data_IF_443884555684
#
_entry.id   IF_443884555684
#
_cell.length_a   1.000
_cell.length_b   1.000
_cell.length_c   1.000
_cell.angle_alpha   90.00
_cell.angle_beta   90.00
_cell.angle_gamma   90.00
#
_symmetry.space_group_name_H-M   'P 1'
#
loop_
_entity.id
_entity.type
_entity.pdbx_description
1 polymer ?
#
# COMPACT_ATOMS: atom_id res chain seq x y z
N UNK A 1 -19.94 9.33 -0.42
CA UNK A 1 -18.10 9.61 -0.82
C UNK A 1 -18.11 10.65 0.68
N UNK A 2 -17.58 9.63 1.32
CA UNK A 2 -17.15 10.06 2.59
C UNK A 2 -15.36 10.80 1.93
N UNK A 3 -15.56 12.15 2.19
CA UNK A 3 -14.08 12.76 1.74
C UNK A 3 -13.08 12.50 3.04
N UNK A 4 -12.11 11.78 3.00
CA UNK A 4 -11.64 11.50 3.81
C UNK A 4 -10.54 12.69 4.27
N UNK A 5 -9.91 13.24 5.42
CA UNK A 5 -9.00 14.30 5.69
C UNK A 5 -8.09 13.31 6.70
N UNK A 6 -6.99 14.28 7.18
CA UNK A 6 -5.91 13.94 7.21
C UNK A 6 -6.10 13.79 9.27
N UNK A 7 -7.42 14.49 9.39
CA UNK A 7 -7.29 14.86 10.79
C UNK A 7 -8.42 13.24 11.21
N UNK A 8 -9.02 12.68 10.17
CA UNK A 8 -9.77 11.01 10.11
C UNK A 8 -8.60 10.04 10.75
N UNK A 9 -7.21 10.22 10.19
CA UNK A 9 -6.52 8.91 10.86
C UNK A 9 -6.56 8.27 11.85
N UNK A 10 -6.29 7.18 12.16
CA UNK A 10 -6.87 6.29 13.32
C UNK A 10 -8.62 5.48 13.23
N UNK A 11 -9.22 6.31 12.24
CA UNK A 11 -10.52 5.82 11.89
C UNK A 11 -10.69 4.72 11.57
N UNK A 12 -11.46 3.83 12.30
CA UNK A 12 -11.77 2.31 11.84
C UNK A 12 -13.36 2.23 10.74
N UNK A 13 -13.10 1.99 9.55
CA UNK A 13 -14.00 2.22 8.62
C UNK A 13 -14.30 0.59 8.31
N UNK A 14 -15.38 0.10 7.60
CA UNK A 14 -15.75 -0.87 7.08
C UNK A 14 -15.54 -1.02 5.65
N UNK A 15 -15.26 -2.48 5.28
CA UNK A 15 -15.01 -2.56 3.74
C UNK A 15 -15.99 -1.82 2.66
N UNK A 16 -17.21 -1.40 3.30
CA UNK A 16 -17.76 -0.59 2.49
C UNK A 16 -17.46 1.05 2.46
N UNK A 17 -17.16 1.50 3.41
CA UNK A 17 -16.44 2.79 3.62
C UNK A 17 -15.38 2.60 2.70
N UNK A 18 -14.48 2.01 3.06
CA UNK A 18 -13.37 2.05 2.53
C UNK A 18 -13.09 1.62 0.59
N UNK A 19 -14.02 1.16 0.32
CA UNK A 19 -14.30 0.72 -0.99
C UNK A 19 -15.36 2.08 -2.03
N UNK A 20 -15.36 3.15 -0.93
CA UNK A 20 -16.00 3.76 -1.50
C UNK A 20 -14.47 4.89 -2.11
N UNK A 21 -13.55 4.41 -1.97
CA UNK A 21 -11.81 5.30 -2.09
C UNK A 21 -11.25 4.15 -2.88
N UNK A 22 -10.83 2.77 -2.16
CA UNK A 22 -10.16 1.74 -2.44
C UNK A 22 -11.14 0.46 -3.53
N UNK A 23 -11.61 0.77 -4.70
CA UNK A 23 -12.17 -0.24 -5.08
C UNK A 23 -11.86 -1.61 -6.09
N UNK A 24 -10.92 -1.63 -4.96
CA UNK A 24 -10.60 -2.96 -5.24
C UNK A 24 -9.95 -4.25 -4.29
N UNK A 25 -9.80 -5.60 -4.16
CA UNK A 25 -9.13 -6.54 -2.67
C UNK A 25 -7.99 -6.30 -3.24
N UNK A 26 -7.47 -5.93 -3.96
CA UNK A 26 -5.91 -5.85 -4.16
C UNK A 26 -5.07 -4.90 -3.85
N UNK A 27 -3.71 -5.03 -2.58
CA UNK A 27 -3.15 -3.88 -2.10
C UNK A 27 -3.19 -2.64 -2.94
N UNK A 28 -3.21 -2.44 -4.12
CA UNK A 28 -2.71 -1.43 -4.78
C UNK A 28 -3.72 -0.79 -6.01
N UNK A 29 -4.58 -0.05 -5.66
CA UNK A 29 -5.41 0.70 -6.45
C UNK A 29 -5.25 2.01 -7.23
N UNK A 30 -5.15 1.69 -8.50
CA UNK A 30 -5.00 3.01 -9.46
C UNK A 30 -5.74 2.64 -10.40
N UNK A 31 -5.85 4.01 -11.26
CA UNK A 31 -6.59 3.89 -12.34
C UNK A 31 -5.69 4.81 -13.24
N UNK A 32 -5.92 4.95 -15.00
CA UNK A 32 -4.95 4.94 -15.74
C UNK A 32 -3.43 5.31 -16.08
N UNK A 33 -3.32 4.37 -14.70
CA UNK A 33 -1.96 4.23 -14.30
C UNK A 33 -1.13 5.04 -13.13
N UNK A 34 -1.98 6.12 -12.64
CA UNK A 34 -2.22 6.75 -11.42
C UNK A 34 -3.06 6.00 -9.93
N UNK A 35 -1.80 6.45 -9.24
CA UNK A 35 -2.13 5.32 -7.86
C UNK A 35 -2.91 6.40 -7.47
N UNK A 36 -3.91 5.49 -6.76
CA UNK A 36 -5.41 6.32 -6.09
C UNK A 36 -5.10 5.74 -4.85
N UNK A 37 -5.02 4.23 -4.43
CA UNK A 37 -4.96 3.90 -2.72
C UNK A 37 -4.10 3.32 -2.75
N UNK A 38 -3.78 2.57 -1.55
CA UNK A 38 -3.21 1.19 -0.40
C UNK A 38 -3.65 0.95 0.49
N UNK A 39 -3.89 -0.98 0.13
CA UNK A 39 -4.34 -1.21 1.17
C UNK A 39 -2.77 -2.14 1.93
N UNK A 40 -3.02 -2.33 3.13
CA UNK A 40 -1.81 -3.20 3.99
C UNK A 40 -2.40 -4.36 4.91
N UNK A 41 -2.07 -5.29 5.47
CA UNK A 41 -1.93 -5.66 6.60
C UNK A 41 -0.59 -5.94 7.99
N UNK A 42 -0.04 -5.31 7.03
CA UNK A 42 1.76 -5.52 7.74
C UNK A 42 1.86 -7.28 8.14
N UNK A 43 1.39 -7.91 7.25
CA UNK A 43 1.43 -8.79 7.57
C UNK A 43 0.96 -10.08 8.08
N UNK A 44 -0.21 -9.12 9.37
CA UNK A 44 -0.62 -9.78 10.12
C UNK A 44 -1.77 -10.47 10.21
N UNK A 45 -2.19 -10.51 8.83
CA UNK A 45 -3.79 -11.36 8.77
C UNK A 45 -3.21 -12.58 7.66
N UNK A 46 -2.11 -11.56 6.92
CA UNK A 46 -1.99 -12.80 5.34
C UNK A 46 -0.36 -12.89 5.49
N UNK A 47 0.20 -13.45 6.01
CA UNK A 47 1.60 -13.31 5.98
C UNK A 47 2.85 -13.52 4.17
N UNK A 48 1.71 -13.35 3.29
CA UNK A 48 1.83 -13.43 1.99
C UNK A 48 2.68 -11.99 1.36
N UNK A 49 3.14 -11.04 2.44
CA UNK A 49 3.38 -9.80 2.22
C UNK A 49 4.39 -9.45 3.40
N UNK A 50 5.82 -9.41 3.69
CA UNK A 50 6.42 -8.43 4.75
C UNK A 50 6.40 -7.18 4.82
N UNK A 51 5.09 -6.28 4.81
CA UNK A 51 5.52 -4.52 4.66
C UNK A 51 5.80 -4.44 6.02
N UNK A 52 6.59 -4.06 6.95
CA UNK A 52 7.15 -3.68 7.95
C UNK A 52 7.13 -1.76 7.98
N UNK A 53 6.97 -1.34 9.33
CA UNK A 53 7.35 0.29 9.91
C UNK A 53 8.35 0.19 9.71
N UNK A 54 9.56 0.99 8.82
CA UNK A 54 10.81 1.26 9.22
C UNK A 54 11.00 2.13 10.42
N UNK A 55 12.22 2.20 10.86
CA UNK A 55 12.65 3.10 12.33
C UNK A 55 11.76 4.45 13.09
N UNK A 56 10.94 4.85 12.03
CA UNK A 56 10.11 5.95 12.62
C UNK A 56 8.51 5.33 11.81
N UNK A 57 7.53 5.53 12.82
CA UNK A 57 6.09 5.70 12.62
C UNK A 57 6.29 6.43 11.58
N UNK A 58 6.56 7.12 10.31
CA UNK A 58 6.46 7.70 9.25
C UNK A 58 7.13 7.01 7.81
N UNK A 59 7.29 6.16 8.28
CA UNK A 59 8.20 5.31 7.23
C UNK A 59 7.53 3.80 7.01
N UNK A 60 7.29 3.37 6.32
CA UNK A 60 6.69 1.79 5.72
C UNK A 60 7.58 1.36 4.21
N UNK A 61 8.13 0.27 4.35
CA UNK A 61 8.26 -0.19 3.40
C UNK A 61 7.67 -1.48 3.04
N UNK A 62 6.58 -0.97 1.80
CA UNK A 62 5.70 -1.74 1.12
C UNK A 62 6.41 -2.64 -0.01
N UNK A 63 5.36 -3.89 0.36
CA UNK A 63 5.78 -5.29 -0.94
C UNK A 63 4.88 -5.04 -1.97
N UNK A 64 5.97 -4.70 -3.65
CA UNK A 64 4.59 -4.87 -5.01
C UNK A 64 3.76 -5.80 -4.47
N UNK A 65 3.01 -5.73 -6.02
CA UNK A 65 2.49 -6.84 -6.26
C UNK A 65 2.77 -7.66 -7.48
N UNK A 66 2.63 -8.92 -6.43
CA UNK A 66 2.45 -10.03 -7.40
C UNK A 66 3.05 -11.28 -6.77
N UNK A 67 2.05 -12.60 -6.23
CA UNK A 67 2.20 -13.37 -4.84
C UNK A 67 2.71 -14.35 -5.23
N UNK A 68 3.23 -14.49 -6.86
CA UNK A 68 4.19 -15.97 -6.59
C UNK A 68 5.14 -15.50 -7.75
N UNK A 69 6.52 -16.57 -7.78
CA UNK A 69 7.66 -16.00 -8.66
C UNK A 69 8.18 -14.52 -8.50
N UNK A 70 8.96 -14.33 -9.32
CA UNK A 70 9.35 -12.95 -9.53
C UNK A 70 8.45 -12.00 -9.87
N UNK A 71 7.63 -10.90 -9.04
CA UNK A 71 7.34 -9.79 -9.18
C UNK A 71 7.28 -8.87 -10.51
N UNK A 72 6.73 -8.94 -11.58
CA UNK A 72 6.79 -8.27 -12.61
C UNK A 72 6.46 -6.79 -12.52
N UNK A 73 6.81 -6.05 -13.42
CA UNK A 73 6.63 -4.75 -13.76
C UNK A 73 5.12 -4.55 -14.56
N UNK A 74 3.82 -4.87 -13.49
CA UNK A 74 2.54 -4.75 -13.91
C UNK A 74 2.09 -3.65 -14.32
N UNK A 75 1.12 -3.29 -14.25
CA UNK A 75 0.22 -1.60 -13.97
C UNK A 75 0.28 -1.47 -12.58
N UNK A 76 0.03 -1.91 -11.99
CA UNK A 76 0.22 -1.88 -10.44
C UNK A 76 1.20 -1.89 -9.80
N UNK A 77 2.39 -2.51 -10.23
CA UNK A 77 3.81 -2.10 -9.93
C UNK A 77 3.83 -0.78 -10.57
N UNK A 78 3.83 -0.73 -11.57
CA UNK A 78 4.00 0.68 -12.64
C UNK A 78 3.54 2.29 -11.89
N UNK A 79 2.31 1.71 -11.73
CA UNK A 79 1.71 2.80 -10.82
C UNK A 79 2.77 3.49 -9.45
N UNK A 80 2.45 2.48 -8.79
CA UNK A 80 3.91 2.84 -7.81
C UNK A 80 4.98 3.32 -7.95
N UNK A 81 6.14 2.74 -8.96
CA UNK A 81 7.26 3.36 -9.81
C UNK A 81 7.19 5.14 -10.30
N UNK A 82 5.44 4.95 -11.07
CA UNK A 82 5.17 6.39 -11.30
C UNK A 82 5.32 7.26 -10.17
N UNK A 83 4.28 6.84 -9.08
CA UNK A 83 4.38 7.66 -8.04
C UNK A 83 4.84 8.17 -7.38
N UNK A 84 6.55 7.32 -7.41
CA UNK A 84 7.75 8.02 -7.02
C UNK A 84 8.15 9.51 -7.63
N UNK A 85 7.60 10.19 -8.59
CA UNK A 85 8.20 11.28 -9.19
C UNK A 85 6.96 12.11 -9.02
N UNK A 86 5.74 11.78 -8.92
CA UNK A 86 4.41 12.66 -8.87
C UNK A 86 4.47 13.29 -7.62
N UNK A 87 5.20 12.85 -6.59
CA UNK A 87 5.08 13.22 -5.02
C UNK A 87 3.49 13.55 -3.89
N UNK A 88 2.25 12.73 -5.05
CA UNK A 88 1.36 12.63 -4.80
C UNK A 88 1.18 11.71 -3.39
N UNK A 89 0.41 12.22 -2.17
CA UNK A 89 0.16 11.47 -1.09
C UNK A 89 -1.49 10.69 -1.45
N UNK A 90 -1.57 9.18 -1.28
CA UNK A 90 -2.77 8.69 -1.48
C UNK A 90 -2.98 8.40 -0.26
N UNK A 91 -4.48 8.35 -0.13
CA UNK A 91 -4.90 6.83 1.33
C UNK A 91 -4.57 5.76 1.85
N UNK A 92 -3.54 5.55 3.00
CA UNK A 92 -3.44 4.15 3.30
C UNK A 92 -4.41 3.69 4.56
N UNK A 93 -4.68 2.53 3.88
CA UNK A 93 -6.08 1.57 4.87
C UNK A 93 -5.14 0.27 5.14
N UNK A 94 -5.36 0.33 7.11
CA UNK A 94 -4.41 -0.76 7.52
C UNK A 94 -5.79 -2.06 7.95
N UNK A 95 -5.44 -3.13 7.62
CA UNK A 95 -6.68 -4.62 7.81
C UNK A 95 -6.46 -4.92 8.91
N UNK A 96 -7.38 -4.48 10.02
CA UNK A 96 -7.47 -4.82 11.47
C UNK A 96 -8.15 -6.07 11.68
N UNK A 97 -9.23 -6.79 11.13
CA UNK A 97 -9.74 -8.03 11.06
C UNK A 97 -10.58 -7.75 9.82
N UNK A 98 -11.68 -9.32 10.07
CA UNK A 98 -12.92 -8.77 9.34
C UNK A 98 -13.45 -7.69 9.18
N UNK A 99 -13.93 -7.18 8.05
CA UNK A 99 -14.58 -5.49 8.27
C UNK A 99 -14.13 -4.64 9.22
N UNK A 100 -12.75 -4.36 9.20
CA UNK A 100 -12.52 -3.70 10.11
C UNK A 100 -11.03 -3.01 9.10
N UNK A 101 -10.65 -1.96 8.76
CA UNK A 101 -9.93 -1.12 8.49
C UNK A 101 -9.44 0.14 8.97
N UNK A 102 -8.44 0.30 9.23
CA UNK A 102 -7.71 1.27 10.06
C UNK A 102 -7.21 2.33 9.16
N UNK A 103 -7.42 3.83 9.22
CA UNK A 103 -7.30 4.76 7.54
C UNK A 103 -5.85 5.28 8.26
N UNK A 104 -4.84 4.65 7.65
CA UNK A 104 -3.72 5.53 8.25
C UNK A 104 -2.72 6.55 7.96
N UNK A 105 -3.97 7.68 7.68
CA UNK A 105 -3.92 8.93 7.12
C UNK A 105 -3.10 8.46 5.59
N UNK A 106 -2.76 9.73 4.55
CA UNK A 106 -2.10 9.77 3.69
C UNK A 106 -0.51 9.84 3.32
N UNK A 107 0.11 9.32 2.16
CA UNK A 107 1.12 8.76 2.32
C UNK A 107 1.70 8.30 0.74
N UNK A 108 3.26 8.92 0.83
CA UNK A 108 4.15 9.75 -0.53
C UNK A 108 4.62 8.31 -1.21
N UNK A 109 4.55 7.80 -1.94
CA UNK A 109 5.91 6.72 -2.48
C UNK A 109 7.06 7.59 -2.89
N UNK A 110 8.11 7.14 -1.93
CA UNK A 110 9.16 8.06 -2.37
C UNK A 110 10.49 7.01 -2.82
N UNK A 111 10.38 5.78 -3.09
CA UNK A 111 11.31 5.35 -3.09
C UNK A 111 11.05 4.08 -3.89
N UNK A 112 12.45 3.29 -4.98
CA UNK A 112 11.13 1.94 -4.94
C UNK A 112 12.75 1.35 -5.96
N UNK A 113 12.96 -0.14 -4.84
CA UNK A 113 13.69 -1.12 -5.60
C UNK A 113 13.46 -2.23 -6.21
N UNK A 114 13.94 -2.88 -6.48
CA UNK A 114 13.63 -4.62 -7.22
C UNK A 114 14.59 -5.59 -6.89
N UNK A 115 14.40 -6.19 -5.41
CA UNK A 115 15.19 -6.60 -4.68
C UNK A 115 14.99 -8.15 -4.73
N UNK A 116 15.98 -8.87 -4.37
CA UNK A 116 15.60 -10.45 -4.08
C UNK A 116 15.05 -10.68 -2.78
N UNK A 117 14.30 -11.28 -2.32
CA UNK A 117 13.97 -12.02 -1.55
C UNK A 117 14.57 -13.18 -0.97
N UNK A 118 15.37 -13.54 0.06
CA UNK A 118 15.73 -14.58 -0.09
C UNK A 118 15.13 -15.83 0.63
N UNK A 119 14.26 -15.12 1.48
CA UNK A 119 12.90 -16.54 2.12
C UNK A 119 11.78 -17.38 1.67
N UNK A 120 12.16 -16.09 0.15
CA UNK A 120 11.05 -16.91 -0.49
C UNK A 120 11.80 -17.23 -2.21
N UNK A 121 13.52 -16.81 -2.27
CA UNK A 121 13.84 -17.51 -3.50
C UNK A 121 13.55 -16.48 -4.51
N UNK A 122 12.87 -15.48 -4.39
CA UNK A 122 12.15 -14.28 -5.54
C UNK A 122 12.99 -13.05 -5.93
N UNK A 123 12.61 -12.59 -6.71
CA UNK A 123 12.79 -10.85 -6.92
C UNK A 123 11.40 -10.20 -6.58
N UNK A 124 11.07 -8.91 -5.79
CA UNK A 124 10.20 -8.35 -5.60
C UNK A 124 10.60 -7.20 -5.62
N UNK A 125 9.37 -6.02 -5.63
CA UNK A 125 9.74 -5.07 -5.78
C UNK A 125 9.47 -4.24 -4.19
N UNK A 126 9.94 -3.60 -3.73
CA UNK A 126 10.03 -2.55 -2.89
C UNK A 126 9.96 -0.76 -2.56
N UNK A 127 8.45 -0.51 -2.43
CA UNK A 127 8.44 0.61 -1.95
C UNK A 127 8.95 1.07 -0.77
N UNK A 128 8.95 2.30 -0.79
CA UNK A 128 9.34 3.43 0.68
C UNK A 128 8.29 3.91 0.47
N UNK A 129 7.55 4.40 1.74
CA UNK A 129 6.28 4.71 1.71
C UNK A 129 6.77 6.01 3.05
N UNK A 130 6.22 7.00 2.83
CA UNK A 130 6.41 8.08 3.68
C UNK A 130 5.23 9.19 3.69
N UNK A 131 4.74 9.56 5.16
CA UNK A 131 3.76 10.14 5.74
C UNK A 131 3.82 11.68 4.94
N UNK A 132 2.29 11.96 4.71
CA UNK A 132 2.70 13.81 4.23
C UNK A 132 2.37 14.22 5.36
#
# INVERSE_FOLDING_TARGET
MTELRAEDEGTILTWSEVSETHRTRNGIYQTNGELISLLTDFGRLTPCYPDFEGDSPDTIFYTGSGRRGNQKKDVRNQAMIAAVHSARAVPLFCKLGVNRWEFKGFWRVTDSEYVFEEKRERMVWRFVLRKD
#
